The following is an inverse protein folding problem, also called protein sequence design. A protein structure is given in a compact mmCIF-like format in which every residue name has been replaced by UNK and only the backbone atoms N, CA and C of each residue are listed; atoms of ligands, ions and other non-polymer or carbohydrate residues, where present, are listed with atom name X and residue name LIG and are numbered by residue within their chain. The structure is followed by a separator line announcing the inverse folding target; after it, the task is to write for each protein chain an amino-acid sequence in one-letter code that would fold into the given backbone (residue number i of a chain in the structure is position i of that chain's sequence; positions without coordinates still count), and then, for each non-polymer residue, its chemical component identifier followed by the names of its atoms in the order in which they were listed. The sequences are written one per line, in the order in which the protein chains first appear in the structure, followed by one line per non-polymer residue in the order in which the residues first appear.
data_IF_843439029003
#
_entry.id   IF_843439029003
#
_cell.length_a   1.000
_cell.length_b   1.000
_cell.length_c   1.000
_cell.angle_alpha   90.00
_cell.angle_beta   90.00
_cell.angle_gamma   90.00
#
_symmetry.space_group_name_H-M   'P 1'
#
loop_
_entity.id
_entity.type
_entity.pdbx_description
1 polymer ?
#
# COMPACT_ATOMS: atom_id res chain seq x y z
N UNK A 1 0.99 -10.21 -17.67
CA UNK A 1 1.80 -9.85 -16.53
C UNK A 1 2.07 -10.63 -15.55
N UNK A 2 2.24 -12.33 -15.50
CA UNK A 2 2.94 -12.91 -15.30
C UNK A 2 2.99 -14.22 -16.40
N UNK A 3 3.97 -15.10 -17.11
CA UNK A 3 3.98 -16.06 -17.95
C UNK A 3 3.22 -17.65 -16.89
N UNK A 4 2.11 -17.76 -17.07
CA UNK A 4 1.60 -19.27 -17.13
C UNK A 4 1.46 -19.78 -18.00
N UNK A 5 2.49 -20.87 -18.39
CA UNK A 5 2.24 -21.86 -19.64
C UNK A 5 0.81 -22.64 -19.60
N UNK A 6 -0.01 -21.71 -20.27
CA UNK A 6 -1.48 -22.71 -20.79
C UNK A 6 -1.69 -22.00 -22.25
N UNK A 7 -2.76 -22.68 -22.31
CA UNK A 7 -2.99 -23.57 -23.89
C UNK A 7 -3.76 -22.29 -24.96
N UNK A 8 -3.89 -20.28 -24.36
CA UNK A 8 -3.86 -19.49 -25.14
C UNK A 8 -3.15 -19.37 -26.36
N UNK A 9 -2.23 -19.70 -26.50
CA UNK A 9 -0.63 -19.67 -27.47
C UNK A 9 -1.63 -19.99 -29.10
N UNK A 10 -2.62 -20.43 -29.09
CA UNK A 10 -3.18 -20.88 -30.72
C UNK A 10 -4.23 -19.59 -31.26
N UNK A 11 -4.44 -18.06 -30.61
CA UNK A 11 -4.85 -16.71 -30.92
C UNK A 11 -3.72 -16.48 -31.74
N UNK A 12 -3.45 -16.22 -33.12
CA UNK A 12 -2.94 -15.13 -33.49
C UNK A 12 -3.27 -13.94 -33.70
N UNK A 13 -2.46 -13.12 -32.82
CA UNK A 13 -3.16 -11.67 -32.29
C UNK A 13 -3.08 -10.98 -33.24
N UNK A 14 -3.60 -9.97 -33.69
CA UNK A 14 -3.85 -8.98 -35.03
C UNK A 14 -2.69 -8.35 -34.73
N UNK A 15 -2.11 -7.73 -35.75
CA UNK A 15 -0.58 -7.37 -35.51
C UNK A 15 -0.53 -6.02 -35.48
N UNK A 16 -1.44 -5.02 -34.86
CA UNK A 16 -1.48 -3.34 -35.09
C UNK A 16 -1.94 -2.88 -33.45
N UNK A 17 -0.85 -2.84 -32.55
CA UNK A 17 -1.08 -1.98 -31.29
C UNK A 17 0.77 -2.03 -30.97
N UNK A 18 1.55 -0.94 -31.46
CA UNK A 18 3.13 -0.88 -31.08
C UNK A 18 2.99 0.16 -29.34
N UNK A 19 2.77 -0.95 -28.72
CA UNK A 19 3.60 -0.94 -27.33
C UNK A 19 4.21 -2.19 -26.31
N UNK A 20 5.43 -1.80 -26.67
CA UNK A 20 6.59 -2.75 -25.45
C UNK A 20 5.80 -3.41 -24.52
N UNK A 21 5.72 -4.48 -24.66
CA UNK A 21 5.10 -5.05 -23.53
C UNK A 21 5.87 -5.13 -22.19
N UNK A 22 5.36 -4.57 -21.05
CA UNK A 22 6.02 -4.65 -19.66
C UNK A 22 7.12 -5.66 -19.62
N UNK A 23 8.14 -5.59 -19.45
CA UNK A 23 8.88 -6.85 -18.66
C UNK A 23 8.20 -7.38 -17.61
N UNK A 24 7.95 -8.53 -17.62
CA UNK A 24 7.47 -9.59 -16.62
C UNK A 24 8.30 -9.22 -15.13
N UNK A 25 7.67 -8.66 -13.81
CA UNK A 25 8.80 -9.54 -12.84
C UNK A 25 8.65 -10.40 -12.12
N UNK A 26 10.16 -10.90 -11.88
CA UNK A 26 10.49 -12.23 -11.26
C UNK A 26 10.89 -11.73 -9.94
N UNK A 27 10.91 -13.07 -8.90
CA UNK A 27 11.18 -12.95 -7.53
C UNK A 27 12.94 -12.65 -7.61
N UNK A 28 13.31 -12.60 -8.67
CA UNK A 28 14.87 -12.08 -8.45
C UNK A 28 14.76 -10.44 -8.39
N UNK A 29 14.01 -9.34 -9.17
CA UNK A 29 13.69 -8.26 -9.08
C UNK A 29 12.78 -7.92 -7.87
N UNK A 30 12.35 -8.76 -7.34
CA UNK A 30 11.59 -8.12 -6.07
C UNK A 30 13.08 -8.41 -4.82
N UNK A 31 13.28 -9.40 -4.53
CA UNK A 31 14.03 -9.88 -3.68
C UNK A 31 16.10 -9.83 -3.81
N UNK A 32 16.06 -8.29 -3.33
CA UNK A 32 17.97 -9.03 -3.52
C UNK A 32 18.16 -9.15 -2.02
N UNK A 33 19.38 -10.31 -2.26
CA UNK A 33 19.92 -10.57 -0.53
C UNK A 33 20.44 -9.78 -0.13
N UNK A 34 20.55 -8.84 0.95
CA UNK A 34 21.07 -7.27 1.55
C UNK A 34 22.22 -8.03 2.63
N UNK A 35 23.11 -8.86 2.28
CA UNK A 35 24.19 -9.58 2.75
C UNK A 35 25.20 -8.87 2.32
N UNK A 36 26.17 -8.41 3.53
CA UNK A 36 28.14 -8.58 2.72
C UNK A 36 28.28 -10.21 2.23
N UNK A 37 29.01 -10.49 1.10
CA UNK A 37 29.31 -11.66 0.84
C UNK A 37 30.18 -12.59 1.65
N UNK A 38 30.59 -11.79 2.50
CA UNK A 38 31.64 -12.84 3.69
C UNK A 38 30.59 -12.89 4.79
N UNK A 39 29.37 -12.78 5.22
CA UNK A 39 28.48 -12.99 6.37
C UNK A 39 27.62 -14.05 5.65
N UNK A 40 27.80 -13.95 4.23
CA UNK A 40 26.39 -15.06 3.64
C UNK A 40 27.09 -16.71 3.42
N UNK A 41 28.11 -16.63 3.58
CA UNK A 41 29.07 -18.09 3.51
C UNK A 41 28.86 -18.39 5.40
N UNK A 42 28.80 -17.76 6.35
CA UNK A 42 28.79 -18.17 7.87
C UNK A 42 27.23 -19.04 7.35
N UNK A 43 26.04 -18.35 6.67
CA UNK A 43 24.37 -19.21 6.62
C UNK A 43 24.39 -20.41 5.84
N UNK A 44 25.41 -21.03 5.24
CA UNK A 44 24.93 -22.53 4.18
C UNK A 44 24.90 -23.42 5.61
N UNK A 45 23.74 -23.70 5.84
CA UNK A 45 23.29 -25.00 6.55
C UNK A 45 24.15 -26.59 5.82
N UNK A 46 25.06 -27.28 5.98
CA UNK A 46 24.87 -28.66 5.75
C UNK A 46 23.36 -29.08 5.29
N UNK A 47 23.23 -29.36 4.10
CA UNK A 47 21.64 -29.75 3.40
C UNK A 47 21.53 -31.16 3.44
N UNK A 48 21.61 -31.64 4.51
CA UNK A 48 21.03 -33.25 4.51
C UNK A 48 20.29 -33.77 5.49
N UNK A 49 19.22 -33.46 5.38
CA UNK A 49 17.82 -34.57 5.74
C UNK A 49 16.17 -32.98 6.26
N UNK A 50 15.61 -34.20 5.32
CA UNK A 50 13.56 -33.78 5.75
C UNK A 50 13.14 -32.73 5.00
N UNK A 51 12.05 -33.20 4.08
CA UNK A 51 11.23 -32.28 3.04
C UNK A 51 10.11 -32.03 4.27
N UNK A 52 9.84 -30.48 3.90
CA UNK A 52 8.36 -29.49 4.41
C UNK A 52 7.29 -29.74 3.72
N UNK A 53 6.31 -30.64 4.61
CA UNK A 53 5.31 -30.84 4.27
C UNK A 53 4.40 -29.40 4.06
N UNK A 54 4.71 -27.91 3.60
CA UNK A 54 4.04 -26.83 3.21
C UNK A 54 4.70 -25.91 2.10
N UNK A 55 3.66 -25.77 1.00
CA UNK A 55 3.28 -25.42 -0.14
C UNK A 55 3.94 -24.21 -0.24
N UNK A 56 4.37 -23.55 0.72
CA UNK A 56 5.23 -22.45 0.71
C UNK A 56 6.73 -21.74 1.38
N UNK A 57 7.38 -21.34 0.15
CA UNK A 57 8.97 -21.80 0.47
C UNK A 57 9.17 -20.61 1.26
N UNK A 58 8.32 -19.63 1.28
CA UNK A 58 8.57 -17.75 1.74
C UNK A 58 8.37 -18.01 3.55
N UNK A 59 7.26 -18.57 3.61
CA UNK A 59 6.95 -18.50 4.69
C UNK A 59 7.51 -19.38 5.72
N UNK A 60 8.10 -20.68 5.09
CA UNK A 60 9.32 -21.87 5.96
C UNK A 60 10.97 -20.99 6.09
N UNK A 61 10.85 -19.98 5.23
CA UNK A 61 12.29 -18.69 5.42
C UNK A 61 11.93 -18.25 6.65
N UNK A 62 10.82 -17.37 7.06
CA UNK A 62 10.44 -16.64 8.19
C UNK A 62 10.93 -17.07 8.88
N UNK A 63 10.47 -18.05 9.38
CA UNK A 63 10.31 -19.08 10.86
C UNK A 63 11.77 -19.00 11.02
N UNK A 64 13.30 -18.64 10.69
CA UNK A 64 14.97 -18.48 10.64
C UNK A 64 14.72 -16.88 11.00
N UNK A 65 14.19 -16.53 10.39
CA UNK A 65 14.94 -14.68 10.10
C UNK A 65 14.94 -13.94 10.96
N UNK A 66 14.15 -14.18 12.45
CA UNK A 66 13.81 -12.63 13.31
C UNK A 66 14.89 -12.22 14.28
N UNK A 67 16.05 -12.77 13.62
CA UNK A 67 17.42 -12.32 14.70
C UNK A 67 17.91 -11.38 13.67
N UNK A 68 17.79 -11.20 12.51
CA UNK A 68 18.64 -10.66 11.58
C UNK A 68 18.27 -9.55 10.81
N UNK A 69 18.39 -8.58 10.51
CA UNK A 69 17.67 -7.09 10.07
C UNK A 69 17.47 -7.12 8.36
N UNK A 70 16.42 -7.43 7.75
CA UNK A 70 15.92 -7.11 6.83
C UNK A 70 17.04 -8.28 5.52
N UNK A 71 17.17 -9.60 5.40
CA UNK A 71 17.56 -10.34 4.30
C UNK A 71 17.28 -9.52 3.43
N UNK A 72 16.41 -9.55 2.80
CA UNK A 72 16.10 -8.80 1.34
C UNK A 72 16.16 -7.37 1.58
N UNK A 73 16.32 -6.93 -0.02
CA UNK A 73 16.06 -5.32 0.41
C UNK A 73 15.45 -5.17 -0.65
N UNK A 74 14.86 -3.61 -1.45
CA UNK A 74 14.02 -3.55 -2.61
C UNK A 74 15.07 -3.19 -3.86
N UNK A 75 15.86 -2.86 -3.62
CA UNK A 75 17.27 -1.94 -4.52
C UNK A 75 17.32 -2.77 -6.11
N UNK A 76 16.97 -4.22 -6.01
CA UNK A 76 16.60 -5.08 -7.16
C UNK A 76 15.00 -4.29 -7.75
N UNK A 77 14.01 -4.13 -6.71
CA UNK A 77 12.52 -3.66 -7.24
C UNK A 77 12.95 -2.15 -8.05
N UNK A 78 13.76 -1.49 -7.27
CA UNK A 78 14.48 -0.22 -8.07
C UNK A 78 14.97 -0.02 -9.08
N UNK A 79 15.47 -1.03 -9.36
CA UNK A 79 16.26 -1.18 -10.80
C UNK A 79 15.04 -1.95 -12.07
N UNK A 80 14.90 -2.57 -11.28
CA UNK A 80 13.32 -3.17 -11.68
C UNK A 80 11.97 -2.25 -12.74
N UNK A 81 11.83 -1.34 -11.86
CA UNK A 81 11.00 -0.09 -12.23
C UNK A 81 11.84 1.14 -13.13
N UNK A 82 13.07 1.20 -12.98
CA UNK A 82 13.98 2.36 -13.52
C UNK A 82 14.63 1.97 -14.63
N UNK A 83 14.53 0.77 -14.89
CA UNK A 83 15.21 0.13 -16.17
C UNK A 83 13.94 -0.54 -17.12
N UNK A 84 12.46 -0.98 -16.46
CA UNK A 84 11.50 -1.88 -17.24
C UNK A 84 10.31 -1.21 -17.21
N UNK A 85 9.93 -0.19 -16.39
CA UNK A 85 8.74 -0.02 -16.07
C UNK A 85 8.25 1.42 -16.41
N UNK A 86 8.98 2.52 -15.87
CA UNK A 86 8.84 3.78 -16.09
C UNK A 86 9.19 4.17 -17.63
N UNK A 87 9.18 5.09 -18.26
CA UNK A 87 9.36 5.47 -19.12
C UNK A 87 10.51 7.02 -18.88
N UNK A 88 9.98 7.33 -17.48
CA UNK A 88 10.50 8.56 -16.89
C UNK A 88 10.98 8.07 -15.72
N UNK A 89 12.15 8.45 -14.85
CA UNK A 89 12.29 8.67 -13.28
C UNK A 89 11.87 9.71 -12.41
N UNK A 90 11.58 10.65 -13.12
CA UNK A 90 11.25 11.73 -12.74
C UNK A 90 9.66 12.27 -12.37
N UNK A 91 9.31 12.50 -10.78
CA UNK A 91 8.00 12.71 -11.10
C UNK A 91 6.66 14.06 -11.47
N UNK A 92 7.89 14.80 -11.93
CA UNK A 92 6.99 15.74 -12.66
C UNK A 92 7.07 15.58 -14.02
N UNK A 93 7.60 14.46 -14.82
CA UNK A 93 7.59 14.10 -16.16
C UNK A 93 6.35 13.02 -16.34
N UNK A 94 6.05 12.55 -15.43
CA UNK A 94 4.68 11.77 -15.62
C UNK A 94 3.39 12.78 -15.86
N UNK A 95 2.95 12.02 -16.80
CA UNK A 95 1.31 12.67 -17.06
C UNK A 95 0.52 12.80 -15.86
N UNK A 96 0.24 12.21 -15.04
CA UNK A 96 -0.18 12.57 -13.77
C UNK A 96 0.62 12.64 -12.21
N UNK A 97 0.00 13.36 -11.75
CA UNK A 97 0.48 13.57 -10.82
C UNK A 97 0.80 12.43 -9.52
N UNK A 98 1.66 11.99 -9.15
CA UNK A 98 2.34 10.74 -8.40
C UNK A 98 2.60 11.03 -7.43
N UNK A 99 2.18 10.71 -5.92
CA UNK A 99 2.48 10.81 -4.69
C UNK A 99 2.85 9.69 -3.93
N UNK A 100 3.66 8.98 -3.71
CA UNK A 100 4.37 8.11 -2.74
C UNK A 100 4.62 8.36 -1.29
N UNK A 101 4.32 7.19 -0.61
CA UNK A 101 4.19 7.79 0.97
C UNK A 101 4.95 6.76 1.63
N UNK A 102 5.77 6.72 2.21
CA UNK A 102 6.96 6.08 3.19
C UNK A 102 6.88 6.71 4.98
N UNK A 103 7.36 6.13 5.57
CA UNK A 103 8.14 6.49 6.73
C UNK A 103 9.37 6.74 6.97
N UNK A 104 10.14 7.56 8.36
CA UNK A 104 11.07 7.42 8.24
C UNK A 104 11.59 6.80 9.06
N UNK A 105 12.92 6.55 9.16
CA UNK A 105 13.11 5.21 10.18
C UNK A 105 13.43 6.13 11.72
N UNK A 106 14.52 6.76 11.49
CA UNK A 106 15.02 7.65 12.63
C UNK A 106 14.32 8.93 12.70
N UNK A 107 12.84 8.63 12.86
CA UNK A 107 11.79 9.97 13.32
C UNK A 107 10.77 9.35 13.02
N UNK A 108 9.46 9.44 13.92
CA UNK A 108 8.73 9.83 13.79
C UNK A 108 7.64 10.48 12.67
N UNK A 109 8.55 10.31 11.53
CA UNK A 109 7.93 12.15 10.32
C UNK A 109 7.43 10.89 9.52
N UNK A 110 5.84 11.24 8.59
CA UNK A 110 5.73 10.44 7.30
C UNK A 110 6.24 11.35 6.44
N UNK A 111 6.57 10.54 4.92
CA UNK A 111 7.18 11.50 4.24
C UNK A 111 6.79 11.43 2.52
N UNK A 112 6.10 12.36 2.22
CA UNK A 112 5.35 12.29 1.24
C UNK A 112 6.71 12.44 -0.02
N UNK A 113 6.71 11.70 -1.52
CA UNK A 113 7.15 12.01 -2.31
C UNK A 113 6.86 12.35 -3.75
N UNK A 114 6.84 13.19 -4.24
CA UNK A 114 5.83 13.84 -5.44
C UNK A 114 6.80 14.97 -6.17
N UNK A 115 5.88 15.47 -6.87
CA UNK A 115 6.33 16.91 -7.85
C UNK A 115 6.26 17.94 -7.43
N UNK A 116 7.33 17.94 -5.62
CA UNK A 116 7.14 19.54 -5.45
C UNK A 116 8.62 20.20 -6.20
N UNK A 117 8.63 21.23 -5.79
CA UNK A 117 9.68 21.97 -6.46
C UNK A 117 10.90 21.96 -4.89
N UNK A 118 10.55 21.96 -3.97
CA UNK A 118 11.76 22.10 -2.52
C UNK A 118 10.70 21.07 -1.66
N UNK A 119 11.80 20.67 -1.04
CA UNK A 119 11.52 19.90 0.58
C UNK A 119 11.10 20.69 1.55
N UNK A 120 9.79 20.51 1.81
CA UNK A 120 9.25 21.37 3.09
C UNK A 120 8.85 20.30 3.83
N UNK A 121 8.17 20.69 5.55
CA UNK A 121 8.00 19.81 6.58
C UNK A 121 7.05 20.64 7.26
N UNK A 122 6.38 20.03 7.79
CA UNK A 122 5.35 20.24 9.04
C UNK A 122 5.89 19.64 9.91
N UNK A 123 5.07 19.60 11.71
CA UNK A 123 5.45 19.00 12.71
C UNK A 123 5.63 17.18 12.23
N UNK A 124 4.99 17.35 11.53
CA UNK A 124 4.52 15.17 11.31
C UNK A 124 4.41 14.85 10.04
N UNK A 125 4.70 15.55 9.02
CA UNK A 125 4.83 15.38 7.27
C UNK A 125 6.12 16.32 7.21
N UNK A 126 6.62 15.25 5.92
CA UNK A 126 7.41 15.64 5.10
C UNK A 126 7.41 16.07 3.75
N UNK A 127 7.57 16.81 3.30
CA UNK A 127 7.17 16.83 1.77
C UNK A 127 8.56 16.40 0.56
N UNK A 128 9.01 15.81 0.07
CA UNK A 128 9.67 15.34 -0.35
C UNK A 128 10.34 15.62 -1.80
N UNK A 129 11.46 16.51 -2.20
CA UNK A 129 11.41 16.52 -3.54
C UNK A 129 13.27 16.01 -3.87
N UNK A 130 13.68 15.43 -3.38
CA UNK A 130 15.03 14.69 -3.92
C UNK A 130 14.84 13.55 -4.16
N UNK A 131 13.89 12.36 -3.97
CA UNK A 131 13.60 11.28 -4.91
C UNK A 131 12.94 11.18 -6.05
N UNK A 132 13.86 10.03 -6.62
CA UNK A 132 13.05 9.50 -7.69
C UNK A 132 11.96 8.45 -7.66
N UNK A 133 11.06 8.50 -8.61
CA UNK A 133 9.96 7.65 -8.54
C UNK A 133 10.82 6.04 -8.10
N UNK A 134 11.24 5.58 -8.79
CA UNK A 134 11.98 4.13 -8.02
C UNK A 134 12.11 4.20 -6.83
N UNK A 135 13.39 4.98 -6.62
CA UNK A 135 13.84 5.23 -5.24
C UNK A 135 12.52 5.40 -4.35
N UNK A 136 11.44 6.15 -4.44
CA UNK A 136 10.28 6.42 -3.65
C UNK A 136 9.49 5.30 -3.96
N UNK A 137 9.26 4.91 -4.83
CA UNK A 137 8.80 3.04 -4.32
C UNK A 137 9.45 1.93 -3.60
N UNK A 138 10.27 2.16 -3.77
CA UNK A 138 11.42 1.15 -3.41
C UNK A 138 11.74 1.43 -1.56
N UNK A 139 11.14 2.79 -1.13
CA UNK A 139 11.38 3.08 0.23
C UNK A 139 9.55 2.98 0.65
N UNK A 140 8.65 2.62 -0.13
CA UNK A 140 7.21 2.85 0.17
C UNK A 140 6.95 1.04 0.27
N UNK A 141 7.76 0.82 -0.27
CA UNK A 141 7.82 -1.23 -0.51
C UNK A 141 8.79 -1.78 0.70
N UNK A 142 9.29 -0.76 1.33
CA UNK A 142 10.55 -1.70 2.50
C UNK A 142 9.98 -2.09 4.04
N UNK A 143 8.54 -2.64 3.56
CA UNK A 143 7.76 -3.13 4.81
C UNK A 143 8.50 -4.45 5.86
N UNK A 144 9.34 -4.08 7.13
CA UNK A 144 9.42 -4.74 8.09
C UNK A 144 8.55 -5.76 8.26
N UNK A 145 9.02 -6.88 8.39
CA UNK A 145 10.17 -7.70 8.22
C UNK A 145 11.13 -8.19 7.31
N UNK A 146 9.67 -7.60 6.30
CA UNK A 146 10.88 -8.53 4.86
C UNK A 146 11.89 -7.90 3.81
N UNK A 147 11.92 -6.45 4.53
CA UNK A 147 12.93 -5.75 3.79
C UNK A 147 14.05 -5.16 4.71
N UNK A 148 14.85 -4.91 4.52
CA UNK A 148 15.50 -3.33 5.12
C UNK A 148 15.03 -2.29 4.78
N UNK A 149 14.89 -1.59 5.82
CA UNK A 149 15.09 0.22 5.54
C UNK A 149 15.84 0.58 4.17
N UNK A 150 15.07 1.40 3.12
CA UNK A 150 15.79 1.72 1.84
C UNK A 150 16.71 3.17 2.14
N UNK A 151 17.84 3.11 1.70
CA UNK A 151 18.07 4.65 2.26
C UNK A 151 18.45 5.08 0.83
N UNK A 152 17.60 6.31 0.60
CA UNK A 152 17.43 7.97 -0.15
C UNK A 152 18.75 9.02 -0.04
N UNK A 153 19.47 9.53 -0.43
CA UNK A 153 20.41 10.74 -0.58
C UNK A 153 19.29 11.87 -0.48
N UNK A 154 19.28 12.88 0.32
CA UNK A 154 18.75 14.28 0.12
C UNK A 154 19.62 15.01 -0.42
N UNK A 155 18.68 16.31 -0.33
CA UNK A 155 19.78 17.33 -1.52
C UNK A 155 21.16 17.45 -0.90
N UNK A 156 21.41 17.22 0.15
CA UNK A 156 22.37 17.62 0.91
C UNK A 156 23.31 16.69 0.84
N UNK A 157 23.09 15.03 0.04
CA UNK A 157 24.20 14.23 -0.21
C UNK A 157 24.01 13.34 1.41
N UNK A 158 22.87 13.76 2.70
CA UNK A 158 23.12 13.00 3.61
C UNK A 158 21.89 11.93 3.09
N UNK A 159 22.37 10.33 3.57
CA UNK A 159 21.64 9.67 3.56
C UNK A 159 20.78 9.61 4.59
N UNK A 160 19.41 9.35 3.82
CA UNK A 160 18.01 9.18 4.83
C UNK A 160 17.45 7.23 4.87
N UNK A 161 17.09 6.61 6.03
CA UNK A 161 16.44 5.31 5.45
C UNK A 161 15.12 5.79 5.62
N UNK A 162 14.61 5.08 5.36
CA UNK A 162 12.87 4.83 4.97
C UNK A 162 12.33 3.74 5.15
N UNK A 163 11.20 3.02 5.30
CA UNK A 163 10.39 2.14 5.67
C UNK A 163 9.05 2.30 5.20
N UNK A 164 7.97 1.19 4.73
CA UNK A 164 6.84 0.94 4.19
C UNK A 164 5.90 2.10 5.08
N UNK A 165 5.06 2.90 4.18
CA UNK A 165 4.19 3.65 4.47
C UNK A 165 3.16 3.83 4.92
N UNK A 166 2.14 2.35 4.94
CA UNK A 166 1.18 2.02 5.67
C UNK A 166 1.03 1.82 7.23
N UNK A 167 2.02 1.21 7.60
CA UNK A 167 2.74 1.35 9.38
C UNK A 167 1.99 2.50 9.98
N UNK A 168 2.76 3.72 9.78
CA UNK A 168 2.07 5.05 10.47
C UNK A 168 0.77 5.41 9.57
N UNK A 169 0.22 5.82 8.86
CA UNK A 169 -0.85 6.20 8.20
C UNK A 169 -1.35 5.59 7.42
N UNK A 170 -2.45 4.65 7.89
CA UNK A 170 -2.97 3.84 6.78
C UNK A 170 -3.58 4.53 5.42
N UNK A 171 -3.84 4.15 4.67
CA UNK A 171 -4.58 4.78 3.07
C UNK A 171 -3.81 6.17 2.55
N UNK A 172 -3.58 6.91 3.50
CA UNK A 172 -2.88 8.17 3.23
C UNK A 172 -3.39 9.15 2.35
N UNK A 173 -5.25 9.28 2.54
CA UNK A 173 -6.28 9.58 1.60
C UNK A 173 -5.86 11.19 1.30
N UNK A 174 -5.60 11.56 2.70
CA UNK A 174 -5.40 13.26 3.02
C UNK A 174 -4.47 13.71 2.11
N UNK A 175 -3.48 13.15 1.47
CA UNK A 175 -2.39 13.19 0.41
C UNK A 175 -3.52 13.67 -1.04
N UNK A 176 -4.76 12.81 -1.06
CA UNK A 176 -5.48 13.39 -2.24
C UNK A 176 -5.69 14.56 -1.86
N UNK A 177 -6.52 14.99 -0.75
CA UNK A 177 -7.53 15.80 -0.73
C UNK A 177 -6.64 16.79 -0.06
N UNK A 178 -5.24 17.26 0.17
CA UNK A 178 -4.63 17.95 0.41
C UNK A 178 -4.28 18.66 -0.86
N UNK A 179 -4.12 18.02 -2.32
CA UNK A 179 -4.03 18.18 -3.70
C UNK A 179 -5.18 18.25 -4.14
N UNK A 180 -6.14 18.89 -3.60
CA UNK A 180 -7.27 19.80 -4.30
C UNK A 180 -8.27 18.51 -5.41
N UNK A 181 -8.37 17.11 -4.42
CA UNK A 181 -9.27 16.35 -5.43
C UNK A 181 -10.21 16.56 -4.52
N UNK A 182 -11.49 16.80 -5.56
CA UNK A 182 -13.08 16.55 -4.87
C UNK A 182 -13.88 15.19 -4.51
N UNK A 183 -13.11 14.03 -5.08
CA UNK A 183 -12.57 12.65 -5.04
C UNK A 183 -11.90 12.11 -4.72
N UNK A 184 -12.13 11.24 -3.66
CA UNK A 184 -10.47 10.32 -3.32
C UNK A 184 -11.67 9.04 -3.49
N UNK A 185 -10.56 8.70 -4.22
CA UNK A 185 -11.09 6.78 -4.84
C UNK A 185 -10.00 5.49 -3.88
N UNK A 186 -10.15 5.39 -3.01
CA UNK A 186 -9.15 4.45 -1.87
C UNK A 186 -9.01 2.79 -2.04
N UNK A 187 -8.27 1.99 -2.40
CA UNK A 187 -8.37 0.76 -2.22
C UNK A 187 -7.17 0.02 -1.81
N UNK A 188 -7.98 -0.80 -0.90
CA UNK A 188 -6.84 -1.80 -0.16
C UNK A 188 -7.44 -3.32 -0.53
N UNK A 189 -6.44 -4.42 0.08
CA UNK A 189 -6.56 -5.53 -0.31
C UNK A 189 -6.61 -6.77 1.09
N UNK A 190 -6.91 -5.64 2.05
CA UNK A 190 -6.91 -6.60 3.11
C UNK A 190 -7.62 -6.72 4.11
N UNK A 191 -8.58 -8.01 4.16
CA UNK A 191 -9.90 -7.76 4.65
C UNK A 191 -9.73 -9.31 5.64
N UNK A 192 -9.89 -9.70 7.04
CA UNK A 192 -9.44 -10.23 7.62
C UNK A 192 -10.47 -11.16 7.92
N UNK A 193 -10.28 -12.49 7.92
CA UNK A 193 -10.92 -13.76 7.87
C UNK A 193 -12.71 -13.82 8.86
N UNK A 194 -13.28 -14.03 7.79
CA UNK A 194 -14.57 -14.48 8.84
C UNK A 194 -14.97 -16.15 8.13
N UNK A 195 -15.36 -16.81 9.66
CA UNK A 195 -15.49 -18.39 9.51
C UNK A 195 -16.25 -17.86 7.99
N UNK A 196 -15.74 -19.36 7.39
CA UNK A 196 -16.38 -19.83 5.98
C UNK A 196 -16.46 -21.38 6.35
N UNK A 197 -17.57 -21.73 6.07
CA UNK A 197 -17.36 -23.51 6.42
C UNK A 197 -16.29 -23.93 5.24
N UNK A 198 -16.12 -24.19 4.23
CA UNK A 198 -15.20 -24.65 4.00
C UNK A 198 -13.93 -24.66 4.03
N UNK A 199 -13.63 -23.71 4.53
CA UNK A 199 -12.18 -22.99 5.24
C UNK A 199 -11.84 -23.49 6.84
N UNK A 200 -13.22 -23.49 7.44
CA UNK A 200 -13.21 -23.92 8.94
C UNK A 200 -12.57 -23.14 9.62
N UNK A 201 -12.49 -23.12 11.13
CA UNK A 201 -11.58 -22.45 12.27
C UNK A 201 -10.12 -22.11 11.81
N UNK A 202 -9.79 -20.73 12.18
CA UNK A 202 -8.47 -20.53 11.73
C UNK A 202 -7.61 -20.99 12.91
N UNK A 203 -7.86 -21.75 13.69
CA UNK A 203 -7.30 -22.05 14.91
C UNK A 203 -6.50 -23.67 14.75
N UNK A 204 -7.14 -24.14 13.53
CA UNK A 204 -6.82 -25.89 12.61
C UNK A 204 -5.46 -25.60 11.90
N UNK A 205 -4.97 -24.30 11.23
CA UNK A 205 -4.02 -23.89 10.82
C UNK A 205 -3.11 -23.55 11.18
N UNK A 206 -2.54 -23.15 12.62
CA UNK A 206 -1.79 -23.18 13.25
C UNK A 206 -1.40 -21.53 13.93
N UNK A 207 -0.33 -21.18 14.57
CA UNK A 207 -0.11 -19.71 14.79
C UNK A 207 0.27 -18.54 13.51
N UNK A 208 0.87 -18.69 12.86
CA UNK A 208 1.36 -18.11 11.96
C UNK A 208 0.04 -17.63 11.28
N UNK A 209 -1.17 -18.78 10.63
CA UNK A 209 -2.28 -17.77 10.07
C UNK A 209 -3.00 -16.78 11.16
N UNK A 210 -3.42 -17.53 12.41
CA UNK A 210 -3.63 -16.94 13.30
C UNK A 210 -3.04 -15.30 13.41
N UNK A 211 -1.38 -15.20 13.76
CA UNK A 211 -1.23 -14.62 13.53
C UNK A 211 -1.27 -12.95 12.02
N UNK A 212 -1.13 -13.40 11.38
CA UNK A 212 -1.84 -12.77 9.96
C UNK A 212 -3.11 -12.23 10.13
N UNK A 213 -3.92 -13.09 11.20
CA UNK A 213 -5.55 -12.52 11.24
C UNK A 213 -5.53 -11.74 11.84
N UNK A 214 -4.41 -11.77 13.20
CA UNK A 214 -4.48 -10.63 14.31
C UNK A 214 -4.21 -9.16 13.35
N UNK A 215 -2.90 -9.01 12.96
CA UNK A 215 -2.33 -8.21 11.57
C UNK A 215 -3.54 -7.62 11.18
N UNK A 216 -3.98 -8.59 10.07
CA UNK A 216 -5.13 -7.84 9.67
C UNK A 216 -6.14 -6.96 9.94
N UNK A 217 -6.53 -7.70 11.50
CA UNK A 217 -7.85 -7.23 12.03
C UNK A 217 -6.86 -5.29 12.70
N UNK A 218 -5.21 -5.34 13.32
CA UNK A 218 -5.34 -4.63 13.20
C UNK A 218 -5.24 -3.19 12.56
N UNK A 219 -5.14 -3.46 10.95
CA UNK A 219 -5.16 -2.78 10.23
C UNK A 219 -6.37 -2.21 9.38
N UNK A 220 -7.51 -3.23 9.57
CA UNK A 220 -8.79 -2.99 9.32
C UNK A 220 -9.13 -1.98 10.66
N UNK A 221 -9.03 -2.20 11.98
CA UNK A 221 -9.12 -1.53 12.52
C UNK A 221 -8.63 0.02 12.49
N UNK A 222 -7.53 0.35 12.10
CA UNK A 222 -7.03 1.44 11.76
C UNK A 222 -8.13 1.79 10.88
N UNK A 223 -8.50 1.47 9.51
CA UNK A 223 -8.99 1.71 8.97
C UNK A 223 -10.27 2.22 8.96
N UNK A 224 -10.89 1.62 9.74
CA UNK A 224 -12.71 1.69 9.94
C UNK A 224 -12.51 2.93 10.60
N UNK A 225 -11.40 3.34 12.02
CA UNK A 225 -11.21 4.40 12.48
C UNK A 225 -11.33 5.50 11.75
N UNK A 226 -10.22 5.56 10.96
CA UNK A 226 -9.81 6.86 10.01
C UNK A 226 -11.56 7.25 9.33
N UNK A 227 -12.26 6.04 8.98
CA UNK A 227 -13.36 6.26 8.21
C UNK A 227 -14.77 6.88 9.12
N UNK A 228 -14.59 6.28 10.61
CA UNK A 228 -15.63 6.68 11.17
C UNK A 228 -15.24 7.78 11.82
N UNK A 229 -14.00 8.30 11.86
CA UNK A 229 -13.62 10.01 12.27
C UNK A 229 -14.59 10.83 11.39
N UNK A 230 -14.12 10.46 10.21
CA UNK A 230 -14.49 11.74 8.83
C UNK A 230 -16.00 11.66 8.89
N UNK A 231 -16.30 10.31 9.36
CA UNK A 231 -17.82 10.72 9.15
C UNK A 231 -18.56 11.15 10.89
N UNK A 232 -17.98 11.00 11.73
CA UNK A 232 -18.41 11.43 12.90
C UNK A 232 -17.88 13.55 13.12
N UNK A 233 -17.18 13.35 12.29
CA UNK A 233 -16.78 15.15 11.93
C UNK A 233 -17.62 15.40 10.92
N UNK A 234 -17.86 14.98 9.78
CA UNK A 234 -19.18 15.20 9.30
C UNK A 234 -20.35 15.77 9.73
N UNK A 235 -21.32 14.62 10.47
CA UNK A 235 -22.23 14.66 11.12
C UNK A 235 -22.84 15.49 12.12
N UNK A 236 -21.27 15.67 12.95
CA UNK A 236 -21.17 16.92 13.98
C UNK A 236 -21.45 18.46 13.29
N UNK A 237 -20.58 18.54 12.05
CA UNK A 237 -20.67 19.52 11.26
C UNK A 237 -22.18 19.71 10.73
N UNK A 238 -22.56 19.07 10.58
CA UNK A 238 -24.03 19.26 9.99
C UNK A 238 -25.09 19.48 10.78
N UNK A 239 -25.19 18.67 11.98
CA UNK A 239 -25.87 18.70 13.30
C UNK A 239 -26.05 20.18 13.73
N UNK A 240 -24.38 21.13 13.80
CA UNK A 240 -24.43 22.30 14.06
C UNK A 240 -25.09 22.90 12.90
N UNK A 241 -24.61 22.87 12.08
CA UNK A 241 -25.43 24.05 11.03
C UNK A 241 -26.90 23.77 10.72
N UNK A 242 -27.16 22.89 11.36
CA UNK A 242 -28.69 22.73 10.72
C UNK A 242 -29.08 23.06 12.29
N UNK A 243 -28.85 22.89 13.68
CA UNK A 243 -29.31 23.87 15.14
C UNK A 243 -29.00 25.26 14.56
N UNK A 244 -27.82 25.34 14.27
CA UNK A 244 -28.04 27.23 14.23
C UNK A 244 -28.51 27.78 12.65
N UNK A 245 -29.30 26.89 11.75
CA UNK A 245 -30.31 27.29 10.72
C UNK A 245 -31.67 27.61 11.62
N UNK A 246 -31.77 26.37 12.51
CA UNK A 246 -32.77 26.73 13.57
C UNK A 246 -33.32 27.92 14.08
N UNK A 247 -32.44 27.99 14.75
CA UNK A 247 -32.18 29.76 15.71
C UNK A 247 -31.85 31.07 15.07
N UNK A 248 -32.17 30.70 13.91
CA UNK A 248 -32.56 32.03 12.50
C UNK A 248 -30.42 32.94 13.11
N UNK A 249 -29.56 31.78 13.09
CA UNK A 249 -28.85 32.93 12.98
C UNK A 249 -27.71 33.23 11.54
N UNK A 250 -27.50 34.47 11.81
CA UNK A 250 -26.93 34.92 10.63
C UNK A 250 -25.84 34.24 9.89
N UNK A 251 -26.10 34.54 8.50
CA UNK A 251 -25.11 33.61 7.83
C UNK A 251 -24.25 33.42 7.87
N UNK A 252 -23.49 35.39 7.54
CA UNK A 252 -22.36 35.44 8.30
C UNK A 252 -21.41 34.66 9.33
N UNK A 253 -21.71 34.61 10.65
CA UNK A 253 -21.53 33.91 11.91
C UNK A 253 -21.74 32.52 12.08
N UNK A 254 -22.48 31.82 11.39
CA UNK A 254 -22.66 30.49 10.93
C UNK A 254 -21.36 30.17 9.96
N UNK A 255 -21.30 30.98 9.19
CA UNK A 255 -19.74 30.21 7.83
C UNK A 255 -18.59 30.48 8.84
N UNK A 256 -18.46 31.44 9.36
CA UNK A 256 -17.64 31.73 10.28
C UNK A 256 -16.82 30.73 11.30
N UNK A 257 -17.87 30.50 12.11
CA UNK A 257 -17.96 29.08 12.87
C UNK A 257 -17.99 27.48 12.66
N UNK A 258 -18.36 27.70 10.89
CA UNK A 258 -17.81 26.21 10.21
C UNK A 258 -16.37 26.34 9.84
N UNK A 259 -16.10 27.06 9.47
CA UNK A 259 -14.49 27.50 9.06
C UNK A 259 -13.84 27.34 10.46
N UNK A 260 -14.26 27.87 11.56
CA UNK A 260 -13.43 27.95 12.70
C UNK A 260 -13.60 26.21 12.84
N UNK A 261 -14.41 25.53 12.97
CA UNK A 261 -14.35 24.21 12.96
C UNK A 261 -14.03 23.00 11.93
N UNK A 262 -13.53 23.44 10.40
CA UNK A 262 -13.03 22.83 9.64
C UNK A 262 -11.98 23.07 9.72
N UNK A 263 -11.03 24.71 10.12
CA UNK A 263 -9.47 24.64 10.36
C UNK A 263 -9.22 23.89 11.79
N UNK A 264 -9.73 23.69 12.66
CA UNK A 264 -9.79 22.96 14.04
C UNK A 264 -9.76 21.37 13.62
N UNK A 265 -10.04 20.68 12.59
CA UNK A 265 -10.31 19.42 12.58
C UNK A 265 -9.41 19.05 11.40
N UNK A 266 -9.01 19.86 10.53
CA UNK A 266 -8.36 19.71 9.18
C UNK A 266 -9.67 18.81 8.34
N UNK A 267 -11.10 19.07 8.57
CA UNK A 267 -11.81 18.00 7.92
C UNK A 267 -11.87 18.90 6.32
N UNK A 268 -12.50 18.16 5.07
CA UNK A 268 -12.51 18.81 4.23
C UNK A 268 -13.87 18.39 3.29
N UNK A 269 -14.53 19.61 3.77
CA UNK A 269 -16.08 19.17 3.48
C UNK A 269 -16.73 18.51 1.99
N UNK A 270 -16.07 19.26 1.25
CA UNK A 270 -16.31 19.14 -0.58
C UNK A 270 -15.59 17.76 -1.02
N UNK A 271 -14.76 17.12 0.00
CA UNK A 271 -14.26 15.89 -0.73
C UNK A 271 -15.19 15.17 -0.05
N UNK A 272 -14.78 14.31 -1.25
CA UNK A 272 -16.06 12.60 -1.56
C UNK A 272 -15.08 11.55 -1.23
N UNK A 273 -15.36 10.70 -0.48
CA UNK A 273 -14.39 9.87 -0.18
C UNK A 273 -15.31 8.04 -0.43
N UNK A 274 -14.75 7.21 -1.85
CA UNK A 274 -15.07 5.71 -2.14
C UNK A 274 -13.77 4.87 -1.72
N UNK A 275 -14.56 4.29 -0.71
CA UNK A 275 -13.32 2.90 -0.30
C UNK A 275 -13.87 1.63 -1.02
N UNK A 276 -12.73 1.49 -1.73
CA UNK A 276 -12.72 -0.39 -2.38
C UNK A 276 -12.04 -1.45 -1.50
N UNK A 277 -12.69 -2.71 -1.14
CA UNK A 277 -12.15 -3.53 -0.52
C UNK A 277 -12.59 -4.59 -1.14
N UNK A 278 -12.35 -6.26 -0.26
CA UNK A 278 -12.87 -7.41 -0.79
C UNK A 278 -13.63 -7.47 0.16
N UNK A 279 -14.93 -8.30 -0.15
CA UNK A 279 -16.33 -8.35 0.30
C UNK A 279 -15.38 -9.25 1.79
N UNK A 280 -16.22 -9.64 2.89
CA UNK A 280 -16.16 -10.74 4.07
C UNK A 280 -16.30 -12.36 2.79
N UNK A 281 -17.26 -12.28 2.15
CA UNK A 281 -17.28 -13.60 1.45
C UNK A 281 -16.25 -13.76 0.78
N UNK A 282 -15.16 -13.38 0.43
CA UNK A 282 -14.20 -13.61 -0.39
C UNK A 282 -12.80 -14.12 0.79
N UNK A 283 -13.49 -15.24 1.09
CA UNK A 283 -12.42 -15.61 2.34
C UNK A 283 -11.19 -16.11 1.70
N UNK A 284 -11.35 -16.94 0.28
CA UNK A 284 -10.15 -17.09 -0.56
C UNK A 284 -8.64 -15.61 -0.05
N UNK A 285 -9.00 -14.87 -0.64
CA UNK A 285 -8.32 -13.45 -0.27
C UNK A 285 -7.25 -13.32 1.08
N UNK A 286 -7.64 -14.12 1.89
CA UNK A 286 -7.50 -13.98 3.14
C UNK A 286 -6.30 -15.17 3.20
N UNK A 287 -6.61 -15.75 2.40
CA UNK A 287 -5.39 -17.00 2.24
C UNK A 287 -4.60 -17.08 0.68
N UNK A 288 -4.38 -15.95 0.11
CA UNK A 288 -3.54 -15.80 -0.97
C UNK A 288 -2.10 -15.55 -0.44
N UNK A 289 -1.09 -15.76 -1.10
CA UNK A 289 0.51 -15.57 -1.01
C UNK A 289 0.30 -14.04 -1.34
N UNK A 290 0.60 -13.08 -1.11
CA UNK A 290 0.51 -11.47 -1.81
C UNK A 290 1.70 -11.61 -2.13
N UNK A 291 3.05 -12.06 -1.77
CA UNK A 291 4.23 -11.96 -2.30
C UNK A 291 4.13 -12.78 -3.78
N UNK A 292 2.85 -13.71 -3.79
CA UNK A 292 3.18 -15.29 -4.90
C UNK A 292 3.11 -14.62 -6.45
N UNK A 293 4.55 -14.68 -7.43
CA UNK A 293 3.72 -14.73 -8.74
C UNK A 293 3.52 -14.99 -9.26
N UNK A 294 2.45 -16.49 -9.13
CA UNK A 294 1.90 -17.37 -9.28
C UNK A 294 0.64 -16.71 -10.30
N UNK A 295 1.05 -17.34 -11.78
CA UNK A 295 -0.36 -16.47 -12.01
C UNK A 295 -2.07 -16.85 -11.69
N UNK A 296 -1.94 -17.98 -11.20
CA UNK A 296 -3.32 -18.50 -10.96
C UNK A 296 -3.65 -17.99 -9.69
N UNK A 297 -2.65 -17.51 -8.47
CA UNK A 297 -3.17 -16.42 -7.30
C UNK A 297 -3.28 -15.49 -7.27
N UNK A 298 -2.56 -14.60 -8.62
CA UNK A 298 -2.40 -13.68 -9.33
C UNK A 298 -3.81 -13.03 -9.72
N UNK A 299 -3.82 -13.62 -10.85
CA UNK A 299 -5.53 -13.70 -11.34
C UNK A 299 -6.46 -13.86 -10.13
N UNK A 300 -6.49 -14.42 -9.18
CA UNK A 300 -7.47 -14.91 -8.41
C UNK A 300 -7.58 -13.34 -7.64
N UNK A 301 -6.54 -12.63 -6.93
CA UNK A 301 -6.71 -11.50 -6.36
C UNK A 301 -6.73 -9.97 -7.20
N UNK A 302 -6.97 -10.44 -8.71
CA UNK A 302 -7.17 -9.69 -9.68
C UNK A 302 -8.32 -9.31 -9.96
N UNK A 303 -9.13 -10.45 -10.35
CA UNK A 303 -10.47 -10.59 -10.20
C UNK A 303 -10.99 -10.48 -9.02
N UNK A 304 -10.75 -10.88 -7.38
CA UNK A 304 -11.71 -10.44 -6.65
C UNK A 304 -11.62 -8.86 -6.65
N UNK A 305 -10.63 -8.23 -6.42
CA UNK A 305 -10.36 -6.68 -6.54
C UNK A 305 -10.86 -6.30 -7.54
N UNK A 306 -11.08 -6.61 -9.11
CA UNK A 306 -11.97 -6.19 -10.06
C UNK A 306 -13.57 -6.51 -9.73
N UNK A 307 -14.09 -7.26 -9.35
CA UNK A 307 -15.63 -7.59 -8.57
C UNK A 307 -16.03 -6.40 -7.48
N UNK A 308 -14.72 -6.53 -6.50
CA UNK A 308 -15.27 -5.29 -5.34
C UNK A 308 -15.12 -3.95 -6.24
N UNK A 309 -14.25 -3.59 -6.80
CA UNK A 309 -14.33 -2.29 -7.30
C UNK A 309 -15.83 -2.20 -8.42
N UNK A 310 -16.25 -2.73 -9.26
CA UNK A 310 -17.35 -2.65 -9.65
C UNK A 310 -18.62 -2.68 -8.70
N UNK A 311 -18.46 -3.86 -8.16
CA UNK A 311 -19.66 -3.58 -7.25
C UNK A 311 -19.88 -2.30 -6.14
N UNK A 312 -18.28 -1.75 -5.94
CA UNK A 312 -18.89 0.00 -5.23
C UNK A 312 -19.17 0.95 -6.19
N UNK A 313 -18.33 1.25 -7.08
CA UNK A 313 -18.48 1.70 -8.29
C UNK A 313 -19.89 2.21 -8.70
N UNK A 314 -20.47 0.98 -9.15
CA UNK A 314 -21.96 1.33 -9.40
C UNK A 314 -22.81 1.33 -8.21
N UNK A 315 -22.39 1.47 -7.66
CA UNK A 315 -23.26 2.67 -6.33
C UNK A 315 -23.32 3.91 -6.19
N UNK A 316 -22.50 4.49 -6.98
CA UNK A 316 -22.25 6.13 -7.00
C UNK A 316 -22.62 6.45 -8.86
N UNK A 317 -22.83 5.15 -9.38
CA UNK A 317 -23.13 5.51 -10.96
C UNK A 317 -21.71 5.94 -11.53
N UNK A 318 -20.78 5.44 -11.25
CA UNK A 318 -19.44 5.78 -12.04
C UNK A 318 -18.92 4.61 -12.55
#
# INVERSE_FOLDING_TARGET
FTRGNGIDSLVPPNKDMHGEKLKPLTYRDIFSINMNPTKALSFLPRLYKKKPVVSGGLEALFKRGFKVNGIFSTQNLERYLRENVFPTNEFKALGADLYIVATQLNHSRKVIFGPFDETTKTKDIKYASFAKVSQAVAASAALPPFFAPYGINNSRGKRIHFFDGEIRDTLSTHVAADHEADLVISSYSIQPYHYNSEMGSLHEYGIPIIFNQALYQVVQQKIERHIQHQKDVRSMMSTVNGYLKQIDLPEEQREKLLEILTSKTNFKPNVDYIYIHPSPHDYEMFFYDHFSLSPKILSGIVRTGFRSAMATLRQHNI
#
